data_IF_314990675832
#
_entry.id   IF_314990675832
#
_cell.length_a   1.000
_cell.length_b   1.000
_cell.length_c   1.000
_cell.angle_alpha   90.00
_cell.angle_beta   90.00
_cell.angle_gamma   90.00
#
_symmetry.space_group_name_H-M   'P 1'
#
loop_
_entity.id
_entity.type
_entity.pdbx_description
1 polymer ?
#
# COMPACT_ATOMS: atom_id res chain seq x y z
N UNK A 1 -53.60 -25.20 -26.58
CA UNK A 1 -53.51 -23.82 -26.00
C UNK A 1 -52.77 -23.37 -25.35
N UNK A 2 -52.04 -22.47 -25.95
CA UNK A 2 -50.79 -22.24 -26.15
C UNK A 2 -50.64 -21.00 -24.26
N UNK A 3 -49.63 -21.78 -23.36
CA UNK A 3 -49.14 -21.17 -22.38
C UNK A 3 -48.16 -19.89 -22.22
N UNK A 4 -47.77 -19.44 -23.87
CA UNK A 4 -46.87 -18.37 -24.51
C UNK A 4 -47.47 -17.06 -24.31
N UNK A 5 -48.92 -17.12 -24.03
CA UNK A 5 -49.82 -15.65 -24.57
C UNK A 5 -49.28 -14.76 -23.15
N UNK A 6 -49.18 -14.74 -21.94
CA UNK A 6 -48.93 -13.72 -20.99
C UNK A 6 -47.73 -13.26 -21.13
N UNK A 7 -46.53 -14.17 -21.49
CA UNK A 7 -45.32 -13.80 -21.59
C UNK A 7 -44.94 -12.87 -23.03
N UNK A 8 -45.33 -13.15 -23.70
CA UNK A 8 -45.59 -12.45 -25.30
C UNK A 8 -45.85 -10.70 -24.82
N UNK A 9 -47.32 -10.79 -24.01
CA UNK A 9 -48.12 -9.85 -23.62
C UNK A 9 -47.30 -8.51 -22.81
N UNK A 10 -45.84 -9.20 -22.02
CA UNK A 10 -45.44 -8.52 -21.11
C UNK A 10 -44.54 -8.01 -21.95
N UNK A 11 -43.53 -8.92 -22.39
CA UNK A 11 -42.47 -8.16 -23.30
C UNK A 11 -42.42 -7.28 -24.95
N UNK A 12 -44.10 -7.35 -25.07
CA UNK A 12 -44.61 -6.31 -25.58
C UNK A 12 -44.57 -4.69 -25.14
N UNK A 13 -45.55 -4.74 -23.99
CA UNK A 13 -45.44 -3.92 -22.68
C UNK A 13 -43.69 -3.15 -22.78
N UNK A 14 -42.89 -3.86 -22.20
CA UNK A 14 -41.48 -3.69 -22.17
C UNK A 14 -41.00 -3.19 -23.30
N UNK A 15 -41.33 -3.69 -24.65
CA UNK A 15 -40.59 -3.03 -25.52
C UNK A 15 -41.20 -1.70 -26.06
N UNK A 16 -42.23 -1.15 -25.46
CA UNK A 16 -42.94 0.11 -25.64
C UNK A 16 -41.87 1.31 -26.13
N UNK A 17 -41.69 1.75 -26.49
CA UNK A 17 -40.68 2.98 -26.67
C UNK A 17 -41.39 4.38 -26.34
N UNK A 18 -40.87 4.82 -24.83
CA UNK A 18 -41.21 5.89 -24.04
C UNK A 18 -40.74 6.76 -25.18
N UNK A 19 -41.77 7.78 -24.94
CA UNK A 19 -41.29 8.90 -26.02
C UNK A 19 -41.14 9.57 -24.85
N UNK A 20 -39.57 10.06 -25.85
CA UNK A 20 -38.28 11.13 -25.24
C UNK A 20 -38.78 12.31 -25.50
N UNK A 21 -39.54 13.47 -24.60
CA UNK A 21 -39.25 14.52 -25.15
C UNK A 21 -38.67 15.21 -25.71
N UNK A 22 -38.60 16.20 -27.01
CA UNK A 22 -37.56 16.70 -27.92
C UNK A 22 -36.52 17.38 -27.50
N UNK A 23 -37.78 17.82 -26.13
CA UNK A 23 -36.86 19.15 -25.28
C UNK A 23 -35.61 18.45 -24.34
N UNK A 24 -35.80 17.25 -23.72
CA UNK A 24 -34.97 16.41 -22.88
C UNK A 24 -33.44 16.87 -23.19
N UNK A 25 -33.07 16.77 -24.50
CA UNK A 25 -31.57 16.72 -25.01
C UNK A 25 -31.25 18.47 -24.70
N UNK A 26 -32.20 19.29 -25.38
CA UNK A 26 -32.57 20.60 -25.09
C UNK A 26 -31.67 21.40 -23.76
N UNK A 27 -32.82 20.97 -22.79
CA UNK A 27 -32.70 21.21 -21.57
C UNK A 27 -31.55 20.44 -20.67
N UNK A 28 -31.13 19.20 -21.08
CA UNK A 28 -29.90 18.58 -20.41
C UNK A 28 -29.12 19.51 -21.04
N UNK A 29 -28.49 19.53 -22.31
CA UNK A 29 -27.61 20.81 -22.61
C UNK A 29 -27.41 22.22 -22.22
N UNK A 30 -28.75 22.59 -21.96
CA UNK A 30 -29.01 24.11 -21.58
C UNK A 30 -27.96 24.57 -20.03
N UNK A 31 -28.48 22.90 -19.14
CA UNK A 31 -27.70 22.66 -18.25
C UNK A 31 -26.70 22.54 -17.87
N UNK A 32 -25.90 21.78 -18.89
CA UNK A 32 -24.02 21.19 -18.73
C UNK A 32 -23.81 22.97 -19.08
N UNK A 33 -24.12 23.68 -20.39
CA UNK A 33 -23.68 24.33 -20.96
C UNK A 33 -24.21 26.16 -19.38
N UNK A 34 -24.83 25.50 -19.09
CA UNK A 34 -25.18 26.88 -17.70
C UNK A 34 -24.05 26.25 -16.64
N UNK A 35 -23.95 25.11 -16.58
CA UNK A 35 -22.81 24.56 -15.45
C UNK A 35 -21.76 25.26 -15.71
N UNK A 36 -20.96 25.37 -16.77
CA UNK A 36 -19.79 25.61 -17.34
C UNK A 36 -19.43 27.68 -16.88
N UNK A 37 -18.95 27.60 -15.43
CA UNK A 37 -18.04 28.78 -15.42
C UNK A 37 -17.33 29.17 -16.27
N UNK A 38 -17.41 30.30 -16.73
CA UNK A 38 -16.59 31.03 -17.79
C UNK A 38 -15.31 30.93 -17.03
N UNK A 39 -13.94 30.03 -17.87
CA UNK A 39 -13.00 30.13 -17.04
C UNK A 39 -12.33 31.72 -16.80
N UNK A 40 -11.61 31.73 -15.20
CA UNK A 40 -11.28 33.10 -15.35
C UNK A 40 -10.50 33.46 -16.30
N UNK A 41 -10.55 34.93 -16.70
CA UNK A 41 -9.55 35.20 -17.64
C UNK A 41 -8.05 35.18 -17.56
N UNK A 42 -7.53 34.96 -18.18
CA UNK A 42 -5.71 34.41 -17.45
C UNK A 42 -5.13 35.99 -16.77
N UNK A 43 -5.56 35.96 -15.83
CA UNK A 43 -4.99 37.51 -15.01
C UNK A 43 -3.48 37.48 -15.91
N UNK A 44 -2.87 38.43 -16.22
CA UNK A 44 -1.70 38.80 -16.80
C UNK A 44 -0.48 38.31 -15.58
N UNK A 45 0.04 37.65 -15.36
CA UNK A 45 1.06 36.94 -13.90
C UNK A 45 1.03 35.48 -13.99
N UNK A 46 1.88 35.35 -15.15
CA UNK A 46 2.28 34.04 -15.45
C UNK A 46 3.15 33.41 -14.35
N UNK A 47 4.19 34.23 -13.91
CA UNK A 47 4.73 34.04 -12.77
C UNK A 47 3.65 33.57 -11.26
N UNK A 48 3.27 33.99 -11.28
CA UNK A 48 2.24 33.21 -9.91
C UNK A 48 1.68 31.88 -10.02
N UNK A 49 1.22 31.65 -11.18
CA UNK A 49 1.13 30.63 -11.73
C UNK A 49 2.06 29.23 -11.21
N UNK A 50 3.41 29.85 -12.05
CA UNK A 50 4.75 29.40 -12.19
C UNK A 50 4.94 29.09 -10.76
N UNK A 51 5.24 29.95 -9.62
CA UNK A 51 5.37 29.97 -7.61
C UNK A 51 4.72 29.16 -7.66
N UNK A 52 2.93 29.26 -7.91
CA UNK A 52 2.20 27.66 -6.53
C UNK A 52 2.86 26.50 -6.99
N UNK A 53 3.40 26.17 -8.65
CA UNK A 53 3.34 25.08 -9.32
C UNK A 53 4.84 24.77 -8.48
N UNK A 54 5.27 25.39 -7.95
CA UNK A 54 6.94 25.53 -7.58
C UNK A 54 6.79 24.98 -6.12
N UNK A 55 5.81 25.75 -5.23
CA UNK A 55 5.83 25.75 -3.87
C UNK A 55 5.09 24.22 -3.36
N UNK A 56 3.60 23.74 -4.39
CA UNK A 56 3.60 22.55 -4.36
C UNK A 56 4.79 21.51 -4.37
N UNK A 57 5.23 21.95 -5.66
CA UNK A 57 6.64 20.53 -5.60
C UNK A 57 7.27 20.80 -4.55
N UNK A 58 7.91 21.81 -3.94
CA UNK A 58 8.54 21.93 -3.20
C UNK A 58 8.22 21.03 -1.68
N UNK A 59 6.60 21.42 -1.55
CA UNK A 59 6.20 20.60 -0.32
C UNK A 59 6.15 19.05 -0.22
N UNK A 60 5.99 18.66 -1.69
CA UNK A 60 5.66 17.55 -2.07
C UNK A 60 7.29 17.03 -1.95
N UNK A 61 8.45 17.13 -2.38
CA UNK A 61 9.97 17.31 -2.06
C UNK A 61 10.66 17.57 -0.19
N UNK A 62 9.58 18.66 0.27
CA UNK A 62 10.55 18.93 1.41
C UNK A 62 8.98 18.20 2.38
N UNK A 63 8.44 17.15 1.73
CA UNK A 63 7.85 16.16 3.11
C UNK A 63 8.97 15.91 3.65
N UNK A 64 9.34 16.46 5.04
CA UNK A 64 10.58 15.26 5.73
C UNK A 64 10.37 13.90 5.60
N UNK A 65 10.79 13.18 5.21
CA UNK A 65 11.35 11.74 4.24
C UNK A 65 11.50 11.47 5.74
N UNK A 66 10.61 10.70 6.38
CA UNK A 66 10.52 9.70 7.69
C UNK A 66 11.80 8.88 6.78
N UNK A 67 12.99 9.27 7.33
CA UNK A 67 13.80 8.49 6.69
C UNK A 67 13.79 6.58 7.54
N UNK A 68 15.14 6.39 7.28
CA UNK A 68 15.27 4.96 7.74
C UNK A 68 14.82 5.09 8.94
N UNK A 69 14.56 3.97 9.52
CA UNK A 69 14.37 4.04 11.30
C UNK A 69 15.32 2.99 11.83
N UNK A 70 16.19 2.92 12.69
CA UNK A 70 16.76 1.59 13.55
C UNK A 70 15.68 1.03 13.60
N UNK A 71 16.05 -0.52 13.42
CA UNK A 71 14.81 -2.09 13.69
C UNK A 71 15.70 -2.64 14.66
N UNK A 72 15.95 -3.15 15.79
CA UNK A 72 16.57 -3.97 16.38
C UNK A 72 15.69 -5.55 16.41
N UNK A 73 16.57 -6.68 15.75
CA UNK A 73 16.35 -7.32 15.95
C UNK A 73 16.92 -8.71 16.86
N UNK A 74 16.44 -9.41 17.80
CA UNK A 74 16.89 -9.77 18.61
C UNK A 74 16.42 -11.34 19.35
N UNK A 75 16.79 -12.36 18.94
CA UNK A 75 16.28 -14.05 19.10
C UNK A 75 17.30 -14.08 20.59
N UNK A 76 16.60 -14.60 21.27
CA UNK A 76 17.06 -15.83 22.48
C UNK A 76 17.32 -16.97 21.67
N UNK A 77 18.73 -17.69 21.51
CA UNK A 77 18.90 -18.77 21.31
C UNK A 77 20.79 -19.23 21.69
N UNK A 78 21.04 -19.36 22.72
CA UNK A 78 21.84 -19.63 23.64
C UNK A 78 22.63 -21.06 23.12
N UNK A 79 21.84 -21.91 23.07
CA UNK A 79 22.80 -23.32 21.77
C UNK A 79 23.38 -22.87 20.59
N UNK A 80 22.80 -21.63 19.80
CA UNK A 80 23.00 -21.72 18.39
C UNK A 80 24.52 -20.93 18.28
N UNK A 81 25.24 -21.57 16.79
CA UNK A 81 26.31 -21.13 16.96
C UNK A 81 25.90 -19.94 15.83
N UNK A 82 25.33 -19.99 15.10
CA UNK A 82 24.62 -18.13 14.48
C UNK A 82 23.53 -18.40 14.11
N UNK A 83 23.14 -17.29 14.12
CA UNK A 83 21.71 -16.41 14.08
C UNK A 83 22.23 -15.25 12.96
N UNK A 84 20.89 -15.78 11.63
CA UNK A 84 20.90 -14.20 10.74
C UNK A 84 19.56 -13.97 10.72
N UNK A 85 19.06 -12.53 10.17
CA UNK A 85 17.62 -12.00 10.18
C UNK A 85 17.45 -12.41 8.50
N UNK A 86 16.59 -12.43 8.15
CA UNK A 86 16.16 -12.79 6.35
C UNK A 86 14.71 -11.83 6.54
N UNK A 87 14.66 -11.52 5.39
CA UNK A 87 12.78 -10.66 5.17
C UNK A 87 13.28 -10.15 3.72
N UNK A 88 11.73 -9.36 3.61
CA UNK A 88 11.80 -8.16 2.72
C UNK A 88 13.19 -7.09 2.39
N UNK A 89 13.96 -7.32 3.02
CA UNK A 89 14.89 -5.93 3.29
C UNK A 89 16.34 -6.55 2.97
N UNK A 90 16.21 -7.76 2.96
CA UNK A 90 18.01 -8.21 2.55
C UNK A 90 17.60 -9.27 1.50
N UNK A 91 16.49 -9.44 0.65
CA UNK A 91 16.04 -10.40 -0.33
C UNK A 91 16.00 -12.13 -0.35
N UNK A 92 15.46 -12.36 1.08
CA UNK A 92 15.79 -13.47 2.02
C UNK A 92 17.01 -14.08 2.25
N UNK A 93 17.89 -13.43 1.79
CA UNK A 93 19.81 -13.65 2.04
C UNK A 93 20.19 -13.76 3.22
N UNK A 94 20.32 -15.42 3.74
CA UNK A 94 21.11 -15.57 5.06
C UNK A 94 22.19 -15.48 5.28
N UNK A 95 23.18 -14.83 4.19
CA UNK A 95 24.19 -14.13 4.06
C UNK A 95 24.39 -12.58 4.89
N UNK A 96 23.29 -11.72 4.41
CA UNK A 96 22.74 -10.06 4.40
C UNK A 96 23.32 -10.13 5.50
N UNK A 97 22.71 -10.63 6.33
CA UNK A 97 22.03 -9.95 7.97
C UNK A 97 22.79 -10.95 9.10
N UNK A 98 24.19 -10.97 9.07
CA UNK A 98 23.94 -12.08 10.64
C UNK A 98 24.05 -11.15 12.14
N UNK A 99 23.45 -11.81 12.81
CA UNK A 99 23.09 -10.89 14.38
C UNK A 99 24.71 -11.81 15.36
N UNK A 100 24.60 -10.29 15.90
CA UNK A 100 26.00 -10.38 17.01
C UNK A 100 25.25 -11.23 17.97
N UNK A 101 26.25 -12.35 18.76
CA UNK A 101 26.12 -12.96 19.95
C UNK A 101 26.17 -11.92 21.51
N UNK A 102 25.32 -11.88 22.00
CA UNK A 102 25.31 -10.55 23.23
C UNK A 102 25.38 -11.46 24.24
N UNK A 103 26.05 -11.34 26.02
CA UNK A 103 25.95 -11.53 26.90
C UNK A 103 24.19 -12.58 27.22
N UNK A 104 24.46 -13.74 28.01
CA UNK A 104 23.11 -14.36 27.99
C UNK A 104 22.43 -15.28 26.72
N UNK A 105 23.07 -15.38 25.90
CA UNK A 105 22.70 -16.18 24.92
C UNK A 105 21.56 -15.37 23.87
N UNK A 106 21.35 -14.46 24.08
CA UNK A 106 20.70 -13.13 23.22
C UNK A 106 21.71 -13.11 21.76
N UNK A 107 21.01 -13.12 20.76
CA UNK A 107 21.56 -12.45 19.54
C UNK A 107 21.18 -11.04 18.84
N UNK A 108 21.61 -10.41 18.41
CA UNK A 108 20.76 -9.18 18.25
C UNK A 108 21.42 -8.22 16.99
N UNK A 109 20.67 -7.44 15.97
CA UNK A 109 21.76 -6.80 15.00
C UNK A 109 20.20 -5.68 15.24
N UNK A 110 21.11 -4.36 14.57
CA UNK A 110 20.14 -3.37 14.52
C UNK A 110 20.44 -2.72 12.82
N UNK A 111 19.10 -2.88 12.01
CA UNK A 111 19.27 -2.73 10.38
C UNK A 111 18.43 -1.43 10.41
N UNK A 112 18.98 -0.44 9.39
CA UNK A 112 18.31 0.52 9.23
C UNK A 112 17.14 0.37 7.96
N UNK A 113 15.63 0.37 8.18
CA UNK A 113 14.08 0.34 7.53
C UNK A 113 13.62 1.65 7.12
N UNK A 114 13.35 1.83 5.88
CA UNK A 114 12.39 2.32 5.39
C UNK A 114 11.06 2.30 6.23
N UNK A 115 10.68 3.45 6.43
CA UNK A 115 8.98 3.06 6.93
C UNK A 115 8.34 2.21 6.03
N UNK A 116 7.59 1.09 6.27
CA UNK A 116 6.63 0.32 5.64
C UNK A 116 6.44 -0.94 6.69
N UNK A 117 6.12 -1.86 5.89
CA UNK A 117 5.84 -3.42 6.31
C UNK A 117 6.49 -4.33 5.76
N UNK A 118 7.30 -5.26 6.87
CA UNK A 118 8.06 -6.59 6.26
C UNK A 118 8.05 -7.60 6.61
N UNK A 119 8.11 -8.77 6.32
CA UNK A 119 8.04 -9.63 6.82
C UNK A 119 9.48 -10.59 6.87
N UNK A 120 9.80 -11.14 7.35
CA UNK A 120 11.01 -11.53 8.37
C UNK A 120 10.79 -13.06 8.85
N UNK A 121 12.33 -13.53 9.25
CA UNK A 121 12.74 -14.78 9.58
C UNK A 121 13.60 -14.52 10.52
N UNK A 122 13.98 -15.18 11.45
CA UNK A 122 15.77 -16.04 12.08
C UNK A 122 16.34 -17.34 10.88
N UNK A 123 17.06 -17.08 10.31
CA UNK A 123 17.94 -18.46 9.94
C UNK A 123 19.02 -18.77 11.36
N UNK A 124 18.93 -19.87 12.11
CA UNK A 124 19.84 -20.70 13.23
C UNK A 124 20.41 -21.89 12.41
N UNK A 125 21.95 -21.61 12.80
CA UNK A 125 23.21 -22.30 12.11
C UNK A 125 22.42 -22.60 11.06
N UNK A 126 22.58 -21.49 9.87
CA UNK A 126 22.48 -21.81 8.61
C UNK A 126 21.14 -22.27 7.89
N UNK A 127 20.56 -22.79 8.57
CA UNK A 127 19.37 -24.24 7.65
C UNK A 127 18.16 -24.29 8.81
N UNK A 128 18.09 -23.83 9.57
CA UNK A 128 16.53 -23.61 10.59
C UNK A 128 15.61 -22.85 10.78
N UNK A 129 14.92 -22.13 10.23
CA UNK A 129 14.19 -20.80 9.71
C UNK A 129 13.01 -20.77 10.83
N UNK A 130 13.16 -20.08 11.55
CA UNK A 130 12.61 -19.70 12.81
C UNK A 130 11.89 -18.16 12.93
N UNK A 131 10.36 -18.29 12.92
CA UNK A 131 9.75 -17.29 13.20
C UNK A 131 10.06 -16.73 14.62
N UNK A 132 10.00 -14.94 14.02
CA UNK A 132 10.02 -13.98 15.56
C UNK A 132 9.15 -14.79 16.72
N UNK A 133 9.36 -15.27 18.39
CA UNK A 133 8.30 -15.64 18.84
C UNK A 133 7.72 -14.93 19.51
N UNK A 134 8.43 -12.88 20.07
CA UNK A 134 7.71 -11.87 20.00
C UNK A 134 7.15 -11.36 19.04
N UNK A 135 6.93 -11.30 17.91
CA UNK A 135 6.41 -10.59 17.05
C UNK A 135 4.51 -11.21 16.61
N UNK A 136 3.99 -10.64 16.06
CA UNK A 136 2.59 -10.85 15.11
C UNK A 136 3.26 -11.89 14.31
N UNK A 137 2.21 -13.12 14.37
CA UNK A 137 2.94 -14.65 13.20
C UNK A 137 1.55 -14.04 12.58
N UNK A 138 2.22 -13.55 10.90
CA UNK A 138 1.85 -13.32 9.84
C UNK A 138 1.19 -14.76 9.07
N UNK A 139 0.11 -14.74 8.39
CA UNK A 139 0.01 -16.42 8.06
C UNK A 139 1.01 -16.43 6.55
N UNK A 140 1.04 -17.75 7.10
CA UNK A 140 1.54 -19.17 6.48
C UNK A 140 1.87 -18.72 4.86
N UNK A 141 3.10 -18.51 4.41
CA UNK A 141 3.50 -18.21 3.07
C UNK A 141 2.64 -19.49 2.16
N UNK A 142 2.71 -19.23 1.00
CA UNK A 142 2.87 -20.30 0.09
C UNK A 142 3.32 -21.80 0.23
N UNK A 143 4.49 -21.68 1.05
CA UNK A 143 5.53 -22.97 1.44
C UNK A 143 5.04 -23.36 2.72
N UNK A 144 4.25 -22.75 3.68
CA UNK A 144 3.72 -23.34 5.24
C UNK A 144 4.69 -23.09 6.14
N UNK A 145 5.80 -21.70 5.91
CA UNK A 145 6.00 -21.34 6.60
C UNK A 145 5.62 -20.15 7.48
N UNK A 146 5.40 -19.78 8.87
CA UNK A 146 4.88 -18.89 9.44
C UNK A 146 6.02 -17.83 9.55
N UNK A 147 5.85 -16.65 8.60
CA UNK A 147 7.05 -15.31 9.02
C UNK A 147 6.07 -14.97 10.12
N UNK A 148 7.37 -14.07 10.55
CA UNK A 148 6.74 -12.56 11.51
C UNK A 148 6.79 -10.95 10.35
N UNK A 149 5.97 -10.07 11.27
CA UNK A 149 5.79 -9.37 10.53
C UNK A 149 6.10 -7.80 11.58
N UNK A 150 6.86 -7.14 10.95
CA UNK A 150 7.23 -5.72 11.43
C UNK A 150 6.77 -4.67 10.93
N UNK A 151 5.99 -3.58 11.29
CA UNK A 151 5.82 -2.09 10.84
C UNK A 151 6.69 -1.23 11.54
N UNK A 152 7.56 -0.52 10.52
CA UNK A 152 8.52 0.30 11.17
C UNK A 152 7.93 1.56 10.79
N UNK A 153 7.54 2.50 11.53
CA UNK A 153 7.14 3.61 11.47
C UNK A 153 8.80 4.79 11.27
N UNK A 154 8.06 5.54 10.16
CA UNK A 154 9.01 6.53 9.99
C UNK A 154 9.53 7.18 10.81
N UNK A 155 11.01 7.77 11.56
CA UNK A 155 11.36 8.47 12.28
C UNK A 155 10.57 9.82 12.43
N UNK A 156 10.29 10.43 13.31
CA UNK A 156 9.46 11.67 13.79
C UNK A 156 11.43 12.55 14.38
N UNK A 157 11.26 13.64 13.64
CA UNK A 157 12.47 14.34 13.94
C UNK A 157 11.70 15.29 14.65
#
# INVERSE_FOLDING_TARGET
MSENEPIERIVRELKRPVPVSPDLDRRVMARVLAGARPAPAPTRWPWLALAAAAAVTAIVLARPGRGPAPVAFALDAPQAASVSVVGDFNDWNPKATPLSRKRGGTWEVHVRLDPGQYNYAFVVNGSNWVPDPTAPKVAVDDFGSPNSVITVAGASL
#
